data_IF_535026909567
#
_entry.id   IF_535026909567
#
_cell.length_a   1.000
_cell.length_b   1.000
_cell.length_c   1.000
_cell.angle_alpha   90.00
_cell.angle_beta   90.00
_cell.angle_gamma   90.00
#
_symmetry.space_group_name_H-M   'P 1'
#
loop_
_entity.id
_entity.type
_entity.pdbx_description
1 polymer ?
#
# COMPACT_ATOMS: atom_id res chain seq x y z
N UNK A 1 5.58 -15.92 0.28
CA UNK A 1 4.24 -15.42 -0.31
C UNK A 1 4.51 -14.44 -0.20
N UNK A 2 4.12 -13.57 0.76
CA UNK A 2 3.95 -11.90 0.33
C UNK A 2 5.18 -11.21 -0.27
N UNK A 3 6.09 -11.68 0.05
CA UNK A 3 7.24 -10.79 -1.50
C UNK A 3 6.75 -11.17 -2.65
N UNK A 4 6.29 -12.31 -3.10
CA UNK A 4 5.69 -12.97 -4.54
C UNK A 4 4.81 -12.11 -4.67
N UNK A 5 3.94 -11.45 -3.90
CA UNK A 5 2.69 -10.71 -4.10
C UNK A 5 3.02 -9.84 -4.44
N UNK A 6 4.12 -8.85 -4.01
CA UNK A 6 4.55 -7.33 -4.18
C UNK A 6 5.06 -7.61 -5.53
N UNK A 7 6.15 -8.89 -5.70
CA UNK A 7 6.78 -8.64 -7.22
C UNK A 7 5.59 -8.98 -8.44
N UNK A 8 4.64 -9.35 -8.23
CA UNK A 8 3.70 -10.23 -9.21
C UNK A 8 2.93 -8.59 -9.32
N UNK A 9 2.50 -7.83 -8.78
CA UNK A 9 1.85 -6.82 -8.69
C UNK A 9 3.11 -5.73 -9.37
N UNK A 10 3.59 -5.90 -8.89
CA UNK A 10 4.72 -5.10 -9.66
C UNK A 10 5.28 -5.43 -11.48
N UNK A 11 4.73 -6.30 -11.60
CA UNK A 11 4.89 -7.02 -12.87
C UNK A 11 3.41 -6.97 -13.50
N UNK A 12 2.18 -6.09 -13.28
CA UNK A 12 0.92 -5.65 -13.67
C UNK A 12 0.22 -7.53 -13.62
N UNK A 13 0.95 -8.61 -13.13
CA UNK A 13 0.35 -9.82 -12.56
C UNK A 13 -1.02 -9.75 -11.13
N UNK A 14 -1.88 -9.18 -10.97
CA UNK A 14 -2.58 -8.66 -9.81
C UNK A 14 -3.24 -9.65 -9.64
N UNK A 15 -3.66 -10.45 -10.14
CA UNK A 15 -4.78 -11.78 -10.01
C UNK A 15 -3.52 -12.59 -9.12
N UNK A 16 -2.33 -13.04 -9.50
CA UNK A 16 -1.67 -13.67 -9.14
C UNK A 16 -0.96 -12.90 -8.15
N UNK A 17 -0.83 -12.14 -8.02
CA UNK A 17 0.14 -10.94 -6.61
C UNK A 17 -1.42 -11.47 -5.85
N UNK A 18 -2.57 -11.77 -5.62
CA UNK A 18 -3.63 -11.36 -5.04
C UNK A 18 -3.93 -12.79 -4.59
N UNK A 19 -3.54 -14.26 -5.31
CA UNK A 19 -3.52 -15.10 -5.03
C UNK A 19 -2.11 -15.70 -3.68
N UNK A 20 -0.99 -14.80 -4.26
CA UNK A 20 0.19 -15.16 -3.12
C UNK A 20 -0.11 -14.45 -1.86
N UNK A 21 -1.05 -13.71 -1.76
CA UNK A 21 -1.95 -12.43 -1.16
C UNK A 21 -2.57 -13.24 0.15
N UNK A 22 -2.93 -14.29 -0.43
CA UNK A 22 -4.19 -15.42 0.22
C UNK A 22 -3.62 -16.03 0.90
N UNK A 23 -2.82 -16.48 0.12
CA UNK A 23 -1.56 -18.12 0.71
C UNK A 23 -0.92 -16.96 1.77
N UNK A 24 -0.81 -15.96 1.83
CA UNK A 24 0.28 -15.74 3.13
C UNK A 24 -0.61 -15.02 4.24
N UNK A 25 -1.57 -14.80 4.00
CA UNK A 25 -2.64 -14.02 4.97
C UNK A 25 -2.93 -15.73 5.66
N UNK A 26 -3.28 -16.58 5.38
CA UNK A 26 -3.79 -18.08 5.87
C UNK A 26 -2.47 -18.51 6.28
N UNK A 27 -1.36 -18.10 6.38
CA UNK A 27 -0.27 -19.12 7.12
C UNK A 27 -0.70 -19.30 8.53
N UNK A 28 -1.46 -18.14 9.53
CA UNK A 28 -1.29 -18.25 10.93
C UNK A 28 -3.26 -18.44 11.01
N UNK A 29 -3.60 -17.55 10.17
CA UNK A 29 -5.15 -17.72 10.29
C UNK A 29 -5.92 -18.74 9.13
N UNK A 30 -5.74 -19.51 8.50
CA UNK A 30 -5.82 -20.54 7.77
C UNK A 30 -6.45 -22.05 7.79
N UNK A 31 -7.16 -23.00 7.37
CA UNK A 31 -7.21 -24.06 7.54
C UNK A 31 -6.69 -25.11 8.59
N UNK A 32 -4.83 -24.93 8.36
CA UNK A 32 -4.27 -25.58 9.09
C UNK A 32 -3.78 -25.13 10.03
N UNK A 33 -4.51 -25.55 10.61
CA UNK A 33 -4.44 -25.41 12.72
C UNK A 33 -2.97 -25.47 13.49
N UNK A 34 -2.05 -26.26 12.79
CA UNK A 34 -0.80 -26.51 12.83
C UNK A 34 -0.19 -25.81 12.55
N UNK A 35 -0.32 -25.00 11.60
CA UNK A 35 0.96 -24.06 11.17
C UNK A 35 1.66 -23.21 12.44
N UNK A 36 0.59 -22.46 13.30
CA UNK A 36 0.93 -21.75 14.40
C UNK A 36 1.03 -22.20 15.40
N UNK A 37 1.03 -23.51 15.72
CA UNK A 37 1.84 -24.33 16.82
C UNK A 37 2.49 -23.56 18.05
N UNK A 38 3.99 -23.54 17.30
CA UNK A 38 5.04 -23.16 17.82
C UNK A 38 4.87 -21.80 17.90
N UNK A 39 3.97 -20.69 17.48
CA UNK A 39 3.81 -19.21 17.05
C UNK A 39 3.33 -18.89 15.96
N UNK A 40 2.90 -17.26 16.32
CA UNK A 40 2.92 -16.47 15.26
C UNK A 40 4.21 -16.16 14.04
N UNK A 41 3.96 -16.21 12.78
CA UNK A 41 5.01 -15.94 12.16
C UNK A 41 5.22 -14.62 12.09
N UNK A 42 6.16 -13.71 12.94
CA UNK A 42 6.32 -12.11 12.78
C UNK A 42 6.34 -11.70 11.44
N UNK A 43 7.78 -12.19 10.95
CA UNK A 43 8.22 -11.50 9.70
C UNK A 43 6.97 -11.88 8.62
N UNK A 44 5.99 -13.10 8.36
CA UNK A 44 4.73 -13.12 7.54
C UNK A 44 4.02 -12.24 7.65
N UNK A 45 3.41 -11.78 8.71
CA UNK A 45 2.81 -10.44 9.60
C UNK A 45 3.55 -9.23 8.60
N UNK A 46 4.56 -9.15 9.02
CA UNK A 46 5.10 -7.92 8.69
C UNK A 46 5.57 -7.90 7.26
N UNK A 47 5.48 -8.78 5.97
CA UNK A 47 5.40 -9.25 4.68
C UNK A 47 3.58 -8.58 4.28
N UNK A 48 2.70 -9.42 4.78
CA UNK A 48 1.34 -8.73 4.48
C UNK A 48 1.13 -7.13 4.45
N UNK A 49 1.41 -6.75 5.57
CA UNK A 49 1.52 -5.45 5.72
C UNK A 49 1.94 -4.62 4.47
N UNK A 50 3.41 -5.14 4.55
CA UNK A 50 3.79 -4.94 2.78
C UNK A 50 3.40 -5.37 1.87
N UNK A 51 2.80 -6.01 1.51
CA UNK A 51 2.01 -6.96 0.00
C UNK A 51 1.09 -5.71 0.03
N UNK A 52 -0.25 -5.11 1.13
CA UNK A 52 -0.81 -4.52 1.03
C UNK A 52 -0.16 -2.92 0.59
N UNK A 53 0.69 -2.60 1.41
CA UNK A 53 1.08 -0.71 1.12
C UNK A 53 1.87 -0.87 0.31
N UNK A 54 2.99 -1.54 0.07
CA UNK A 54 3.80 -1.54 -0.76
C UNK A 54 2.93 -2.14 -2.34
N UNK A 55 2.84 -3.19 -1.90
CA UNK A 55 2.33 -3.73 -3.56
C UNK A 55 0.95 -3.14 -3.66
N UNK A 56 -0.25 -3.51 -3.55
CA UNK A 56 -1.34 -3.27 -3.97
C UNK A 56 -1.68 -1.96 -3.79
N UNK A 57 -0.72 -1.12 -2.45
CA UNK A 57 -0.99 0.55 -2.39
C UNK A 57 -0.34 1.40 -3.47
N UNK A 58 0.84 0.61 -4.17
CA UNK A 58 1.67 1.08 -4.63
C UNK A 58 2.98 1.65 -4.30
N UNK A 59 2.84 1.89 -2.76
CA UNK A 59 4.28 3.20 -2.30
C UNK A 59 5.45 2.68 -2.38
N UNK A 60 5.99 3.45 -2.97
CA UNK A 60 7.77 2.83 -3.36
C UNK A 60 8.38 5.07 -2.76
N UNK A 61 9.35 4.24 -2.68
CA UNK A 61 10.41 6.06 -2.51
C UNK A 61 11.24 5.69 -3.62
N UNK A 62 11.38 7.04 -4.73
CA UNK A 62 11.87 7.05 -5.58
C UNK A 62 13.10 7.54 -5.60
N UNK A 63 13.89 7.91 -6.37
CA UNK A 63 16.02 7.90 -6.02
C UNK A 63 15.64 9.54 -6.30
N UNK A 64 15.01 10.28 -6.10
CA UNK A 64 14.92 11.62 -5.78
C UNK A 64 13.89 11.89 -4.53
N UNK A 65 13.94 10.97 -3.64
CA UNK A 65 13.45 11.13 -2.41
C UNK A 65 11.70 11.14 -2.01
N UNK A 66 10.94 10.98 -3.37
CA UNK A 66 9.48 11.40 -3.36
C UNK A 66 8.95 10.13 -2.97
N UNK A 67 7.69 10.21 -2.71
CA UNK A 67 6.91 9.12 -2.72
C UNK A 67 6.27 9.16 -3.63
N UNK A 68 6.29 7.92 -4.33
CA UNK A 68 5.35 7.30 -5.54
C UNK A 68 4.41 6.74 -4.94
N UNK A 69 2.77 6.61 -5.76
CA UNK A 69 1.67 5.87 -5.63
C UNK A 69 1.29 5.61 -6.66
N UNK A 70 1.25 3.53 -7.13
CA UNK A 70 1.12 3.39 -8.17
C UNK A 70 0.29 2.22 -8.29
N UNK A 71 -1.16 2.33 -7.80
CA UNK A 71 -2.19 1.28 -6.67
C UNK A 71 -2.62 0.51 -8.13
N UNK A 72 -2.62 -1.35 -7.71
CA UNK A 72 -3.16 -1.94 -8.53
C UNK A 72 -3.85 -3.14 -7.71
N UNK A 73 -5.33 -2.36 -7.51
CA UNK A 73 -6.62 -3.00 -6.72
C UNK A 73 -7.01 -4.37 -7.40
N UNK A 74 -6.67 -5.27 -6.70
CA UNK A 74 -7.53 -6.77 -7.02
C UNK A 74 -8.88 -6.52 -7.14
N UNK A 75 -9.55 -7.36 -8.02
CA UNK A 75 -10.81 -7.18 -8.67
C UNK A 75 -11.44 -7.24 -7.41
N UNK A 76 -11.36 -7.90 -6.62
CA UNK A 76 -12.43 -8.15 -4.89
C UNK A 76 -12.69 -6.80 -4.13
N UNK A 77 -11.66 -6.14 -4.46
CA UNK A 77 -11.37 -4.90 -3.88
C UNK A 77 -11.63 -3.69 -4.45
N UNK A 78 -12.94 -2.79 -3.62
CA UNK A 78 -13.54 -2.04 -4.26
C UNK A 78 -12.69 -0.61 -3.22
N UNK A 79 -11.51 -0.80 -2.89
CA UNK A 79 -11.33 0.55 -1.94
C UNK A 79 -10.30 -0.08 -0.76
N UNK A 80 -9.28 0.81 -1.03
CA UNK A 80 -7.41 0.23 -0.37
C UNK A 80 -7.74 1.97 0.99
N UNK A 81 -8.29 1.80 2.04
CA UNK A 81 -7.30 2.79 2.92
C UNK A 81 -6.27 2.62 4.22
N UNK A 82 -5.42 3.25 4.13
CA UNK A 82 -4.17 3.15 5.02
C UNK A 82 -3.45 4.44 5.56
N UNK A 83 -2.79 3.99 6.61
CA UNK A 83 -1.98 5.36 7.22
C UNK A 83 -0.39 5.21 6.96
N UNK A 84 0.57 5.92 6.67
CA UNK A 84 2.00 6.20 6.80
C UNK A 84 2.61 6.90 7.03
N UNK A 85 3.27 7.01 7.61
CA UNK A 85 4.61 7.51 8.05
C UNK A 85 5.21 8.62 7.20
N UNK A 86 5.68 9.41 6.78
CA UNK A 86 6.78 10.46 5.68
C UNK A 86 7.38 11.20 6.38
N UNK A 87 8.12 12.20 6.47
CA UNK A 87 9.61 12.83 6.87
C UNK A 87 8.49 13.03 8.32
N UNK A 88 8.53 12.50 9.53
CA UNK A 88 7.71 12.83 10.78
C UNK A 88 5.94 13.44 10.78
N UNK A 89 5.23 13.22 9.29
CA UNK A 89 4.50 13.45 9.75
C UNK A 89 3.41 12.37 8.93
N UNK A 90 2.07 12.20 9.71
CA UNK A 90 1.14 11.14 9.12
C UNK A 90 0.33 11.52 8.03
N UNK A 91 0.15 10.76 6.92
CA UNK A 91 -0.65 11.12 6.05
C UNK A 91 -1.82 9.39 5.98
N UNK A 92 -3.35 9.68 5.82
CA UNK A 92 -4.02 8.83 5.21
C UNK A 92 -4.18 8.79 3.47
N UNK A 93 -3.87 8.02 3.45
CA UNK A 93 -3.88 7.25 2.11
C UNK A 93 -5.26 6.36 1.56
N UNK A 94 -6.26 7.23 0.36
CA UNK A 94 -7.08 6.20 0.83
C UNK A 94 -7.30 6.23 -0.87
N UNK A 95 -7.61 4.69 -1.80
CA UNK A 95 -7.78 4.03 -2.55
C UNK A 95 -8.47 3.72 -3.19
N UNK A 96 -9.90 3.86 -4.80
CA UNK A 96 -10.74 3.78 -4.74
C UNK A 96 -10.14 3.12 -6.48
N UNK A 97 -10.89 2.56 -7.25
CA UNK A 97 -11.07 2.24 -8.77
C UNK A 97 -10.72 3.42 -9.57
N UNK A 98 -10.90 4.60 -9.16
CA UNK A 98 -10.62 6.01 -10.09
C UNK A 98 -10.49 7.17 -9.33
N UNK A 99 -9.90 6.71 -8.31
CA UNK A 99 -9.72 8.01 -7.15
C UNK A 99 -8.58 7.43 -6.14
N UNK A 100 -7.33 8.11 -6.17
CA UNK A 100 -6.27 8.61 -4.85
C UNK A 100 -7.10 9.49 -4.35
N UNK A 101 -6.84 9.34 -3.03
CA UNK A 101 -7.12 10.28 -2.05
C UNK A 101 -5.88 10.37 -0.92
N UNK A 102 -5.19 11.70 -0.60
CA UNK A 102 -3.99 12.02 0.00
C UNK A 102 -4.34 12.76 1.07
N UNK A 103 -4.69 12.85 2.50
CA UNK A 103 -4.65 13.91 3.98
C UNK A 103 -3.95 13.79 4.35
N UNK A 104 -2.92 15.05 4.64
CA UNK A 104 -2.32 14.82 6.14
C UNK A 104 -2.86 14.88 7.57
N UNK A 105 -3.08 13.92 8.24
CA UNK A 105 -3.46 13.71 9.55
C UNK A 105 -2.54 14.44 10.54
N UNK A 106 -1.14 14.99 10.68
CA UNK A 106 0.08 16.28 11.13
C UNK A 106 -0.61 17.20 10.95
N UNK A 107 0.14 18.44 11.56
CA UNK A 107 0.08 19.53 11.31
C UNK A 107 0.71 20.09 10.15
N UNK A 108 0.43 19.49 8.88
CA UNK A 108 1.63 19.44 7.51
C UNK A 108 2.20 21.34 7.64
N UNK A 109 3.95 21.49 7.72
CA UNK A 109 4.56 23.10 7.89
C UNK A 109 4.45 23.25 6.47
N UNK A 110 4.89 22.57 5.41
CA UNK A 110 5.75 22.43 4.00
C UNK A 110 4.72 21.95 3.07
N UNK A 111 4.44 22.24 1.59
CA UNK A 111 3.95 21.52 0.81
C UNK A 111 5.00 19.85 0.52
N UNK A 112 3.98 18.82 0.57
CA UNK A 112 4.99 17.56 0.03
C UNK A 112 4.68 17.49 -1.51
N UNK A 113 5.26 16.59 -1.98
CA UNK A 113 5.12 16.45 -3.64
C UNK A 113 5.07 14.83 -3.36
N UNK A 114 4.02 14.18 -4.27
CA UNK A 114 3.75 12.28 -4.60
C UNK A 114 3.95 12.87 -6.13
N UNK A 115 4.36 11.54 -6.40
CA UNK A 115 4.71 11.07 -7.63
C UNK A 115 3.19 10.53 -8.02
N UNK A 116 1.77 9.86 -8.90
CA UNK A 116 1.58 9.82 -9.14
C UNK A 116 1.13 9.16 -10.45
N UNK A 117 1.00 7.87 -11.06
CA UNK A 117 1.30 7.66 -12.49
C UNK A 117 2.16 8.17 -13.37
N UNK A 118 3.67 8.85 -12.71
CA UNK A 118 4.84 9.48 -13.69
C UNK A 118 4.34 11.09 -13.52
N UNK A 119 3.48 11.21 -12.99
CA UNK A 119 3.18 12.96 -13.04
C UNK A 119 3.15 13.23 -11.18
N UNK A 120 3.53 14.65 -11.65
CA UNK A 120 3.55 15.64 -9.88
C UNK A 120 2.59 15.80 -9.36
N UNK A 121 2.56 15.50 -8.08
CA UNK A 121 1.39 16.05 -7.60
C UNK A 121 1.86 16.94 -5.67
N UNK A 122 1.52 18.46 -5.72
CA UNK A 122 1.90 18.67 -4.55
C UNK A 122 0.42 18.83 -3.60
N UNK A 123 0.76 18.40 -2.28
CA UNK A 123 0.21 18.38 -1.04
C UNK A 123 0.56 19.97 -0.91
N UNK A 124 -1.01 20.57 -0.36
CA UNK A 124 -0.59 21.76 0.86
C UNK A 124 -1.08 21.71 1.95
N UNK A 125 -0.84 22.41 3.02
CA UNK A 125 -1.51 22.48 4.24
C UNK A 125 -3.06 22.56 4.31
N UNK A 126 -3.78 22.08 5.27
CA UNK A 126 -5.50 21.71 5.02
C UNK A 126 -5.62 21.27 4.00
N UNK A 127 -5.13 20.68 2.93
CA UNK A 127 -5.98 20.63 1.82
C UNK A 127 -5.88 19.14 2.02
N UNK A 128 -6.93 18.44 0.72
CA UNK A 128 -7.23 17.05 0.32
C UNK A 128 -6.44 17.39 -1.18
N UNK A 129 -5.36 16.05 -1.17
CA UNK A 129 -4.87 15.86 -2.80
C UNK A 129 -5.75 14.65 -3.12
N UNK A 130 -6.74 15.15 -4.13
CA UNK A 130 -7.49 14.07 -4.91
C UNK A 130 -7.48 14.04 -6.51
N UNK A 131 -7.04 12.80 -6.85
CA UNK A 131 -6.82 12.31 -8.04
C UNK A 131 -6.94 11.47 -8.96
N UNK A 132 -7.69 12.08 -10.19
CA UNK A 132 -8.59 10.35 -10.78
C UNK A 132 -7.47 9.48 -11.69
N UNK A 133 -7.57 8.87 -11.96
CA UNK A 133 -6.37 7.81 -12.82
C UNK A 133 -7.12 7.08 -13.12
#
# INVERSE_FOLDING_TARGET
PSMHAIVAVDIDEVEKGYEYFERSIRIDLGENLKSSWDGLHAASLGGNWQAVVNGFGGIRITNDEKLRINPHLPEKWKRLRFKIKWQNEEYCVDITRNTITIKALSSMRQPLSFEIFSKEYLLHPKQLLKVAY
#
